data_IF_939166338633
#
_entry.id   IF_939166338633
#
_cell.length_a   1.000
_cell.length_b   1.000
_cell.length_c   1.000
_cell.angle_alpha   90.00
_cell.angle_beta   90.00
_cell.angle_gamma   90.00
#
_symmetry.space_group_name_H-M   'P 1'
#
loop_
_entity.id
_entity.type
_entity.pdbx_description
1 polymer ?
#
# COMPACT_ATOMS: atom_id res chain seq x y z
N UNK A 1 27.86 10.18 -34.49
CA UNK A 1 27.10 11.24 -34.76
C UNK A 1 26.10 11.46 -33.76
N UNK A 2 25.81 12.64 -33.20
CA UNK A 2 25.48 13.81 -34.14
C UNK A 2 26.12 14.94 -33.04
N UNK A 3 26.82 15.67 -33.35
CA UNK A 3 27.36 17.04 -32.52
C UNK A 3 26.72 17.92 -32.86
N UNK A 4 25.91 18.57 -31.12
CA UNK A 4 24.71 19.44 -31.46
C UNK A 4 25.86 20.79 -31.33
N UNK A 5 25.71 21.74 -32.42
CA UNK A 5 25.84 23.31 -32.23
C UNK A 5 25.06 23.77 -31.84
N UNK A 6 25.40 24.67 -30.57
CA UNK A 6 24.71 25.66 -29.69
C UNK A 6 24.84 26.61 -30.83
N UNK A 7 23.52 27.29 -31.55
CA UNK A 7 23.50 28.18 -32.37
C UNK A 7 23.05 29.64 -30.93
N UNK A 8 24.58 30.53 -30.24
CA UNK A 8 24.04 31.50 -29.95
C UNK A 8 24.29 33.15 -30.99
N UNK A 9 23.14 33.74 -30.49
CA UNK A 9 22.69 35.13 -31.00
C UNK A 9 24.27 35.70 -31.50
N UNK A 10 24.03 35.68 -33.12
CA UNK A 10 24.95 36.46 -34.11
C UNK A 10 23.67 37.26 -35.07
N UNK A 11 22.52 36.63 -34.91
CA UNK A 11 21.33 37.32 -36.10
C UNK A 11 20.66 38.80 -35.39
N UNK A 12 21.62 39.46 -34.71
CA UNK A 12 20.84 40.32 -34.26
C UNK A 12 22.10 42.03 -34.15
N UNK A 13 22.42 41.74 -34.10
CA UNK A 13 23.47 42.98 -34.15
C UNK A 13 24.20 43.57 -35.68
N UNK A 14 23.55 42.82 -36.85
CA UNK A 14 24.70 43.20 -38.03
C UNK A 14 23.06 44.53 -38.82
N UNK A 15 21.65 43.33 -38.35
CA UNK A 15 20.63 44.79 -38.44
C UNK A 15 20.33 45.91 -37.57
N UNK A 16 21.15 45.79 -36.44
CA UNK A 16 20.89 47.19 -35.74
C UNK A 16 22.37 47.83 -36.11
N UNK A 17 23.00 47.42 -36.40
CA UNK A 17 24.13 48.64 -37.08
C UNK A 17 23.92 49.08 -38.21
N UNK A 18 23.00 48.50 -39.37
CA UNK A 18 22.73 48.65 -39.73
C UNK A 18 21.31 49.90 -39.94
N UNK A 19 20.58 49.73 -38.88
CA UNK A 19 19.74 50.71 -38.51
C UNK A 19 20.05 52.11 -38.59
N UNK A 20 21.06 51.86 -37.23
CA UNK A 20 21.97 53.04 -36.75
C UNK A 20 22.23 53.71 -37.54
N UNK A 21 23.41 52.72 -38.37
CA UNK A 21 23.97 53.61 -39.91
C UNK A 21 22.80 54.15 -41.01
N UNK A 22 21.88 53.64 -41.07
CA UNK A 22 20.91 54.40 -42.00
C UNK A 22 20.04 55.63 -41.22
N UNK A 23 19.82 55.23 -39.43
CA UNK A 23 19.55 56.93 -39.18
C UNK A 23 20.49 57.79 -38.65
N UNK A 24 21.17 57.65 -38.66
CA UNK A 24 22.81 58.49 -38.20
C UNK A 24 23.21 59.42 -39.78
N UNK A 25 22.98 58.55 -40.96
CA UNK A 25 23.15 59.02 -42.24
C UNK A 25 21.91 59.99 -42.83
N UNK A 26 20.85 59.63 -42.50
CA UNK A 26 20.06 60.44 -42.74
C UNK A 26 19.89 61.81 -41.86
N UNK A 27 20.54 61.61 -40.18
CA UNK A 27 20.45 62.79 -39.77
C UNK A 27 21.72 63.97 -40.16
N UNK A 28 22.38 63.04 -40.30
CA UNK A 28 23.79 63.93 -41.01
C UNK A 28 23.41 64.03 -42.44
N UNK A 29 22.68 64.37 -43.37
CA UNK A 29 21.86 64.77 -44.60
C UNK A 29 21.01 65.80 -44.16
N UNK A 30 20.17 65.53 -43.08
CA UNK A 30 19.15 66.71 -42.49
C UNK A 30 19.76 68.09 -41.73
N UNK A 31 20.89 67.57 -41.38
CA UNK A 31 21.71 68.90 -40.66
C UNK A 31 22.74 69.54 -41.59
N UNK A 32 22.93 68.90 -42.89
CA UNK A 32 23.93 69.45 -44.13
C UNK A 32 22.87 70.39 -44.85
N UNK A 33 21.58 69.99 -45.58
CA UNK A 33 20.34 70.59 -45.85
C UNK A 33 19.99 71.77 -44.99
N UNK A 34 19.73 71.34 -43.75
CA UNK A 34 19.77 72.47 -42.83
C UNK A 34 20.22 73.65 -43.14
N UNK A 35 21.16 73.58 -42.43
CA UNK A 35 22.64 74.22 -43.11
C UNK A 35 23.16 74.82 -43.87
N UNK A 36 22.93 74.29 -45.39
CA UNK A 36 22.78 74.96 -46.87
C UNK A 36 21.72 75.82 -46.75
N UNK A 37 20.42 75.18 -46.50
CA UNK A 37 19.10 75.68 -46.63
C UNK A 37 19.50 77.17 -45.87
N UNK A 38 19.34 77.85 -44.78
CA UNK A 38 20.13 78.68 -43.77
C UNK A 38 20.68 79.55 -44.01
N UNK A 39 21.79 79.22 -44.82
CA UNK A 39 23.05 80.08 -45.23
C UNK A 39 22.32 80.44 -46.45
N UNK A 40 21.53 80.35 -47.39
CA UNK A 40 20.85 80.47 -48.27
C UNK A 40 20.16 81.48 -48.18
N UNK A 41 19.10 81.28 -46.81
CA UNK A 41 18.05 82.45 -46.82
C UNK A 41 18.58 83.59 -46.17
N UNK A 42 19.70 83.50 -45.60
CA UNK A 42 20.69 84.74 -44.71
C UNK A 42 21.36 85.24 -45.87
N UNK A 43 21.82 84.62 -46.80
CA UNK A 43 22.30 85.67 -47.69
C UNK A 43 21.29 86.71 -48.68
N UNK A 44 20.31 85.85 -49.08
CA UNK A 44 19.00 86.31 -49.28
C UNK A 44 18.27 87.65 -48.31
N UNK A 45 18.48 87.32 -47.23
CA UNK A 45 18.05 88.71 -46.79
C UNK A 45 18.77 89.36 -46.19
N UNK A 46 20.15 89.19 -46.77
CA UNK A 46 21.19 90.68 -46.73
C UNK A 46 21.68 91.20 -47.95
N UNK A 47 20.94 90.45 -49.02
CA UNK A 47 20.84 91.33 -50.14
C UNK A 47 19.78 92.03 -50.70
N UNK A 48 18.44 92.36 -49.82
CA UNK A 48 17.40 92.97 -49.96
C UNK A 48 16.92 94.52 -49.28
N UNK A 49 17.97 94.72 -48.28
CA UNK A 49 18.30 95.85 -47.01
C UNK A 49 18.95 97.04 -47.44
N UNK A 50 18.73 97.93 -48.66
CA UNK A 50 19.05 98.59 -48.35
C UNK A 50 17.82 99.91 -47.74
N UNK A 51 17.88 100.87 -46.63
CA UNK A 51 17.33 101.28 -45.90
C UNK A 51 16.80 102.38 -46.18
N UNK A 52 15.82 103.25 -46.77
CA UNK A 52 15.33 104.70 -47.15
C UNK A 52 13.67 104.66 -48.00
N UNK A 53 12.87 104.74 -46.66
CA UNK A 53 12.17 105.95 -46.56
C UNK A 53 10.86 105.48 -45.55
N UNK A 54 10.84 106.32 -44.65
CA UNK A 54 9.79 107.00 -43.75
C UNK A 54 8.49 106.63 -44.34
N UNK A 55 7.24 105.65 -44.18
CA UNK A 55 6.08 105.54 -43.89
C UNK A 55 5.50 106.89 -43.12
N UNK A 56 5.17 108.18 -43.91
CA UNK A 56 4.29 109.10 -43.08
C UNK A 56 2.59 108.61 -43.82
N UNK A 57 2.05 108.80 -42.35
CA UNK A 57 0.82 108.44 -42.21
C UNK A 57 -0.25 109.63 -42.97
N UNK A 58 -0.79 109.80 -43.65
CA UNK A 58 -1.47 110.65 -44.26
C UNK A 58 -2.95 110.45 -43.74
N UNK A 59 -3.91 110.94 -42.90
CA UNK A 59 -5.28 110.70 -42.73
C UNK A 59 -6.11 111.45 -43.48
N UNK A 60 -6.29 111.11 -44.65
CA UNK A 60 -7.89 111.39 -45.91
C UNK A 60 -7.46 111.04 -47.05
N UNK A 61 -8.00 109.45 -47.35
CA UNK A 61 -9.06 108.87 -48.24
C UNK A 61 -9.40 107.45 -47.95
N UNK A 62 -10.97 108.04 -48.11
CA UNK A 62 -11.61 106.95 -48.51
C UNK A 62 -11.41 106.24 -49.64
N UNK A 63 -10.21 105.51 -49.71
CA UNK A 63 -9.73 104.56 -51.23
C UNK A 63 -10.85 103.80 -51.37
N UNK A 64 -11.59 103.99 -52.20
CA UNK A 64 -12.49 102.43 -52.49
C UNK A 64 -11.44 101.94 -53.12
N UNK A 65 -11.52 100.50 -52.74
CA UNK A 65 -10.61 99.49 -53.33
C UNK A 65 -10.23 99.34 -54.64
N UNK A 66 -9.09 99.57 -55.71
CA UNK A 66 -8.94 99.35 -56.38
C UNK A 66 -9.74 98.25 -56.86
N UNK A 67 -10.11 98.25 -57.98
CA UNK A 67 -11.29 97.01 -58.68
C UNK A 67 -10.53 95.46 -58.61
N UNK A 68 -8.98 95.92 -59.02
CA UNK A 68 -8.10 95.02 -58.94
C UNK A 68 -7.78 94.45 -57.79
N UNK A 69 -7.78 95.42 -56.66
CA UNK A 69 -7.34 94.55 -55.19
C UNK A 69 -8.54 93.62 -54.95
N UNK A 70 -9.98 94.21 -55.33
CA UNK A 70 -11.00 93.39 -55.08
C UNK A 70 -11.42 91.94 -56.33
N UNK A 71 -10.76 91.59 -57.20
CA UNK A 71 -10.85 90.80 -57.77
C UNK A 71 -9.48 90.00 -57.10
N UNK A 72 -8.31 90.08 -56.69
CA UNK A 72 -7.24 89.75 -56.06
C UNK A 72 -8.13 88.89 -54.85
N UNK A 73 -8.41 89.53 -53.87
CA UNK A 73 -9.53 89.11 -52.51
C UNK A 73 -10.26 87.90 -53.06
N UNK A 74 -11.27 88.25 -54.08
CA UNK A 74 -12.20 87.33 -54.65
C UNK A 74 -11.62 86.28 -54.64
N UNK A 75 -10.38 86.72 -55.80
CA UNK A 75 -9.48 85.04 -56.21
C UNK A 75 -9.28 84.23 -54.96
N UNK A 76 -8.73 85.43 -53.36
CA UNK A 76 -8.36 84.37 -52.33
C UNK A 76 -8.92 84.37 -51.40
N UNK A 77 -10.26 84.49 -51.79
CA UNK A 77 -11.32 83.94 -50.59
C UNK A 77 -12.14 82.60 -51.39
N UNK A 78 -11.89 82.55 -52.76
CA UNK A 78 -12.45 81.17 -54.10
C UNK A 78 -11.26 80.04 -53.44
N UNK A 79 -10.08 80.60 -52.67
CA UNK A 79 -8.76 79.58 -52.51
C UNK A 79 -8.88 79.29 -51.45
N UNK A 80 -9.51 80.27 -50.55
CA UNK A 80 -9.65 80.06 -49.14
C UNK A 80 -10.93 79.11 -48.98
N UNK A 81 -12.30 79.12 -49.65
CA UNK A 81 -13.19 78.44 -49.84
C UNK A 81 -12.77 77.22 -50.50
N UNK A 82 -12.19 77.06 -51.06
CA UNK A 82 -11.78 75.74 -51.83
C UNK A 82 -11.13 74.90 -50.89
N UNK A 83 -9.78 75.10 -50.02
CA UNK A 83 -9.49 74.42 -49.13
C UNK A 83 -9.71 74.35 -48.09
N UNK A 84 -10.53 74.76 -47.36
CA UNK A 84 -12.18 74.28 -46.40
C UNK A 84 -12.56 73.47 -46.60
N UNK A 85 -13.53 73.29 -47.98
CA UNK A 85 -14.17 72.24 -48.15
C UNK A 85 -13.17 71.02 -48.52
N UNK A 86 -12.12 70.84 -49.24
CA UNK A 86 -11.18 70.01 -49.10
C UNK A 86 -10.63 70.13 -47.65
N UNK A 87 -10.23 70.50 -46.61
CA UNK A 87 -10.03 69.88 -45.50
C UNK A 87 -11.52 69.26 -44.90
N UNK A 88 -12.66 69.84 -45.16
CA UNK A 88 -13.85 68.93 -44.43
C UNK A 88 -13.72 67.43 -45.10
N UNK A 89 -13.71 67.40 -46.63
CA UNK A 89 -13.72 65.88 -47.08
C UNK A 89 -13.05 65.13 -46.84
N UNK A 90 -11.29 66.02 -46.13
CA UNK A 90 -10.18 65.14 -45.40
C UNK A 90 -10.62 64.06 -44.16
N UNK A 91 -10.69 65.52 -43.39
CA UNK A 91 -11.55 65.16 -42.02
C UNK A 91 -12.89 63.88 -41.94
N UNK A 92 -13.91 63.75 -43.14
CA UNK A 92 -14.64 63.06 -43.18
C UNK A 92 -14.40 61.50 -43.46
N UNK A 93 -13.13 61.77 -44.23
CA UNK A 93 -12.11 60.54 -45.25
C UNK A 93 -11.69 59.85 -43.70
N UNK A 94 -10.75 60.51 -43.02
CA UNK A 94 -9.78 60.47 -41.64
C UNK A 94 -11.00 59.62 -40.78
N UNK A 95 -12.17 60.04 -40.68
CA UNK A 95 -13.52 59.88 -40.09
C UNK A 95 -13.39 58.37 -40.20
N UNK A 96 -13.84 58.27 -41.26
CA UNK A 96 -14.43 57.17 -42.08
C UNK A 96 -13.38 55.85 -42.03
N UNK A 97 -11.98 56.48 -41.77
CA UNK A 97 -11.08 55.06 -41.95
C UNK A 97 -10.74 55.08 -40.65
N UNK A 98 -11.12 55.56 -39.56
CA UNK A 98 -10.79 55.47 -38.04
C UNK A 98 -11.81 54.58 -37.24
N UNK A 99 -13.05 54.71 -38.13
CA UNK A 99 -14.47 53.75 -37.67
C UNK A 99 -13.70 52.17 -38.27
N UNK A 100 -13.30 52.28 -39.24
CA UNK A 100 -12.92 51.05 -40.33
C UNK A 100 -11.70 49.83 -39.75
N UNK A 101 -10.80 51.14 -39.08
CA UNK A 101 -9.76 50.41 -37.96
C UNK A 101 -10.68 49.74 -36.78
N UNK A 102 -10.71 51.39 -36.26
CA UNK A 102 -11.62 50.23 -34.75
C UNK A 102 -12.29 49.12 -34.68
N UNK A 103 -13.41 48.50 -35.89
CA UNK A 103 -13.74 47.54 -36.50
C UNK A 103 -12.58 46.65 -36.68
N UNK A 104 -11.96 47.12 -37.64
CA UNK A 104 -10.62 45.78 -37.73
C UNK A 104 -10.10 45.51 -36.46
N UNK A 105 -9.79 45.92 -35.86
CA UNK A 105 -9.24 45.82 -34.55
C UNK A 105 -10.25 45.03 -33.61
N UNK A 106 -11.02 45.48 -33.28
CA UNK A 106 -12.18 44.48 -32.59
C UNK A 106 -12.69 43.47 -33.01
N UNK A 107 -12.47 42.89 -34.49
CA UNK A 107 -11.77 41.78 -35.44
C UNK A 107 -11.07 40.93 -34.66
N UNK A 108 -9.87 41.77 -34.82
CA UNK A 108 -8.60 40.97 -34.76
C UNK A 108 -8.67 40.60 -33.02
N UNK A 109 -8.99 41.52 -32.33
CA UNK A 109 -9.41 41.08 -30.39
C UNK A 109 -9.91 39.85 -30.77
N UNK A 110 -10.99 39.57 -31.06
CA UNK A 110 -11.83 38.60 -31.03
C UNK A 110 -11.13 37.09 -31.44
N UNK A 111 -10.20 37.36 -32.19
CA UNK A 111 -9.83 36.49 -33.19
C UNK A 111 -8.36 36.13 -32.51
N UNK A 112 -8.10 36.89 -31.91
CA UNK A 112 -6.65 36.68 -31.25
C UNK A 112 -7.58 35.84 -29.78
N UNK A 113 -8.34 35.92 -29.18
CA UNK A 113 -9.22 35.44 -27.98
C UNK A 113 -9.71 34.16 -28.18
N UNK A 114 -10.40 33.74 -29.55
CA UNK A 114 -10.31 32.35 -30.38
C UNK A 114 -9.13 31.53 -30.17
N UNK A 115 -7.92 32.20 -30.66
CA UNK A 115 -6.61 31.63 -30.71
C UNK A 115 -6.41 31.22 -29.62
N UNK A 116 -6.31 31.98 -28.11
CA UNK A 116 -6.04 31.71 -26.73
C UNK A 116 -6.69 30.45 -26.50
N UNK A 117 -7.97 30.64 -26.94
CA UNK A 117 -8.89 29.42 -26.37
C UNK A 117 -8.44 28.20 -27.21
N UNK A 118 -8.28 27.93 -28.58
CA UNK A 118 -7.86 27.13 -29.19
C UNK A 118 -6.28 26.75 -28.85
N UNK A 119 -5.46 27.21 -28.19
CA UNK A 119 -4.44 27.05 -27.83
C UNK A 119 -4.34 26.74 -26.72
N UNK A 120 -5.36 26.93 -25.47
CA UNK A 120 -5.46 26.20 -24.13
C UNK A 120 -6.06 25.02 -24.29
N UNK A 121 -6.87 24.79 -25.23
CA UNK A 121 -7.71 23.34 -25.47
C UNK A 121 -6.75 22.25 -25.79
N UNK A 122 -6.12 23.25 -26.74
CA UNK A 122 -4.50 21.95 -27.68
C UNK A 122 -3.60 21.37 -26.33
N UNK A 123 -3.04 22.45 -25.54
CA UNK A 123 -2.18 22.21 -24.42
C UNK A 123 -3.05 20.99 -23.49
N UNK A 124 -4.03 21.29 -23.03
CA UNK A 124 -5.02 20.57 -22.31
C UNK A 124 -5.40 19.14 -22.54
N UNK A 125 -5.25 18.64 -23.98
CA UNK A 125 -5.78 18.02 -25.25
C UNK A 125 -4.39 16.96 -24.71
N UNK A 126 -2.90 18.21 -24.96
CA UNK A 126 -2.02 17.05 -25.38
C UNK A 126 -1.62 16.51 -24.17
N UNK A 127 -1.84 17.54 -22.55
CA UNK A 127 -1.52 16.86 -21.65
C UNK A 127 -2.03 15.61 -21.28
N UNK A 128 -3.55 15.81 -21.46
CA UNK A 128 -4.63 14.53 -21.26
C UNK A 128 -3.66 13.35 -22.51
N UNK A 129 -3.62 13.41 -23.10
CA UNK A 129 -2.98 12.42 -24.37
C UNK A 129 -1.33 11.79 -23.52
N UNK A 130 -0.70 12.30 -23.10
CA UNK A 130 0.47 12.41 -22.55
C UNK A 130 0.55 12.01 -21.37
N UNK A 131 -0.63 12.07 -20.51
CA UNK A 131 -1.10 11.54 -18.79
C UNK A 131 -1.49 9.68 -19.58
N UNK A 132 -2.42 9.92 -20.27
CA UNK A 132 -2.30 8.37 -20.93
C UNK A 132 -1.87 7.70 -21.69
N UNK A 133 -0.63 7.94 -22.21
CA UNK A 133 0.12 7.31 -22.73
C UNK A 133 1.32 6.98 -21.75
N UNK A 134 1.72 7.59 -20.50
CA UNK A 134 2.10 7.16 -19.35
C UNK A 134 1.46 5.84 -18.32
N UNK A 135 0.05 5.98 -18.45
CA UNK A 135 -0.47 5.43 -17.63
C UNK A 135 -0.86 3.88 -18.22
N UNK A 136 -1.26 3.70 -19.62
CA UNK A 136 -0.69 2.63 -20.51
C UNK A 136 0.98 2.21 -20.38
N UNK A 137 1.55 2.76 -20.17
CA UNK A 137 2.93 2.35 -20.28
C UNK A 137 3.35 2.19 -18.39
N UNK A 138 2.94 2.45 -17.83
CA UNK A 138 2.60 1.97 -16.82
C UNK A 138 2.04 0.49 -16.33
N UNK A 139 0.78 0.55 -17.16
CA UNK A 139 -0.07 -0.36 -16.88
C UNK A 139 0.49 -2.03 -17.75
N UNK A 140 1.40 -1.58 -18.95
CA UNK A 140 1.93 -2.74 -20.00
C UNK A 140 3.34 -3.07 -18.97
N UNK A 141 3.98 -2.45 -18.20
CA UNK A 141 5.01 -2.60 -17.28
C UNK A 141 4.59 -3.72 -16.25
N UNK A 142 3.48 -2.98 -15.45
CA UNK A 142 2.99 -4.19 -14.53
C UNK A 142 2.63 -5.43 -14.92
N UNK A 143 1.69 -5.73 -16.30
CA UNK A 143 1.39 -7.03 -16.84
C UNK A 143 2.87 -7.71 -16.99
N UNK A 144 3.68 -6.97 -17.79
CA UNK A 144 5.26 -7.77 -17.50
C UNK A 144 5.92 -8.15 -16.51
N UNK A 145 5.27 -7.72 -15.46
CA UNK A 145 6.00 -8.20 -14.17
C UNK A 145 5.30 -9.36 -14.01
N UNK A 146 3.83 -8.97 -14.12
CA UNK A 146 3.19 -10.32 -13.67
C UNK A 146 3.53 -11.69 -14.56
N UNK A 147 3.67 -11.20 -16.05
CA UNK A 147 3.77 -12.34 -16.68
C UNK A 147 5.04 -13.11 -16.40
N UNK A 148 6.19 -12.63 -16.19
CA UNK A 148 7.39 -12.69 -15.98
C UNK A 148 7.35 -13.98 -14.34
N UNK A 149 6.19 -12.93 -13.60
CA UNK A 149 5.85 -13.76 -12.17
C UNK A 149 5.71 -14.47 -12.55
N UNK A 150 4.16 -14.91 -13.16
CA UNK A 150 3.62 -16.29 -13.68
C UNK A 150 4.50 -17.32 -14.00
N UNK A 151 5.56 -16.80 -14.93
CA UNK A 151 6.81 -17.60 -15.94
C UNK A 151 7.49 -18.08 -14.60
N UNK A 152 7.78 -17.14 -13.71
CA UNK A 152 9.04 -18.04 -12.59
C UNK A 152 8.45 -18.79 -11.70
N UNK A 153 6.92 -18.63 -11.64
CA UNK A 153 6.40 -19.30 -10.94
C UNK A 153 6.33 -20.83 -10.97
N UNK A 154 5.66 -21.12 -12.56
CA UNK A 154 5.35 -22.10 -13.26
C UNK A 154 7.00 -22.64 -13.64
N UNK A 155 7.62 -22.20 -13.99
CA UNK A 155 9.12 -22.62 -14.17
C UNK A 155 9.73 -23.43 -12.53
N UNK A 156 9.20 -22.44 -11.09
CA UNK A 156 9.20 -23.12 -9.97
C UNK A 156 8.26 -24.39 -9.70
N UNK A 157 7.56 -24.46 -10.21
CA UNK A 157 6.29 -25.87 -10.32
C UNK A 157 6.75 -26.91 -11.01
N UNK A 158 7.09 -26.76 -12.24
CA UNK A 158 8.10 -27.31 -12.91
C UNK A 158 9.35 -27.88 -12.44
N UNK A 159 10.03 -27.59 -11.57
CA UNK A 159 11.35 -27.69 -11.13
C UNK A 159 11.13 -28.51 -9.75
N UNK A 160 9.75 -28.01 -9.09
CA UNK A 160 9.36 -28.93 -7.56
C UNK A 160 8.35 -30.21 -8.26
N UNK A 161 8.22 -30.13 -9.40
CA UNK A 161 7.12 -31.74 -10.16
C UNK A 161 8.48 -32.19 -10.55
N UNK A 162 9.45 -31.69 -11.12
CA UNK A 162 10.87 -32.91 -11.74
C UNK A 162 11.49 -33.29 -10.90
N UNK A 163 11.82 -31.93 -9.79
CA UNK A 163 12.55 -32.66 -8.53
C UNK A 163 12.04 -34.38 -7.79
N UNK A 164 12.81 -34.73 -8.32
CA UNK A 164 11.74 -36.15 -7.35
C UNK A 164 11.76 -36.37 -5.95
N UNK A 165 10.75 -35.64 -5.24
CA UNK A 165 10.11 -36.14 -4.02
C UNK A 165 11.73 -36.73 -3.27
N UNK A 166 12.51 -35.71 -2.25
CA UNK A 166 13.33 -36.88 -1.91
C UNK A 166 12.70 -38.54 -1.06
N UNK A 167 12.82 -39.42 -2.15
CA UNK A 167 12.16 -40.45 -1.46
C UNK A 167 13.02 -40.55 -0.14
N UNK A 168 12.10 -39.55 1.07
CA UNK A 168 12.23 -39.82 2.69
C UNK A 168 11.47 -40.95 2.58
N UNK A 169 11.81 -42.14 2.54
CA UNK A 169 11.58 -43.80 2.85
C UNK A 169 10.84 -42.91 4.20
N UNK A 170 9.86 -42.93 4.14
CA UNK A 170 9.30 -42.65 5.42
C UNK A 170 9.12 -44.30 5.42
N UNK A 171 9.64 -44.95 6.31
CA UNK A 171 9.29 -46.24 7.14
C UNK A 171 8.23 -46.39 7.33
N UNK A 172 7.38 -46.58 6.46
CA UNK A 172 5.99 -47.20 6.55
C UNK A 172 5.79 -48.41 7.26
N UNK A 173 6.18 -47.89 8.57
CA UNK A 173 5.94 -49.16 9.67
C UNK A 173 4.17 -49.49 9.63
N UNK A 174 4.12 -50.83 9.14
CA UNK A 174 2.50 -51.10 8.51
C UNK A 174 1.65 -50.56 9.70
N UNK A 175 0.74 -49.86 9.81
CA UNK A 175 -0.45 -49.38 10.74
C UNK A 175 -1.06 -50.50 11.11
N UNK A 176 -0.74 -50.98 12.55
CA UNK A 176 -1.39 -51.94 13.31
C UNK A 176 -2.89 -51.56 13.16
N UNK A 177 -3.63 -52.77 12.96
CA UNK A 177 -4.98 -52.97 12.91
C UNK A 177 -5.36 -52.35 14.66
N UNK A 178 -6.07 -51.64 14.82
CA UNK A 178 -6.58 -51.43 15.78
C UNK A 178 -7.19 -52.61 16.65
N UNK A 179 -6.55 -53.48 17.35
CA UNK A 179 -6.41 -54.38 18.18
C UNK A 179 -7.20 -53.84 19.61
N UNK A 180 -8.14 -53.84 19.68
CA UNK A 180 -8.86 -53.27 21.33
C UNK A 180 -7.83 -54.45 22.29
N UNK A 181 -6.48 -54.01 22.89
CA UNK A 181 -6.10 -54.75 23.69
C UNK A 181 -6.69 -54.40 24.78
N UNK A 182 -7.31 -55.56 25.64
CA UNK A 182 -7.41 -55.91 27.34
C UNK A 182 -6.31 -56.10 27.88
N UNK A 183 -5.23 -54.98 28.08
CA UNK A 183 -4.40 -55.28 29.16
C UNK A 183 -3.86 -53.89 29.72
N UNK A 184 -2.42 -54.10 30.33
CA UNK A 184 -1.97 -53.28 31.21
C UNK A 184 -1.74 -51.82 30.49
N UNK A 185 -2.19 -50.81 31.19
CA UNK A 185 -1.87 -49.35 30.27
C UNK A 185 -1.14 -48.30 30.91
N UNK A 186 -0.05 -48.12 30.35
CA UNK A 186 0.60 -46.82 30.51
C UNK A 186 0.56 -45.39 30.04
N UNK A 187 -0.16 -44.12 31.06
CA UNK A 187 -0.06 -43.59 30.95
C UNK A 187 0.90 -42.42 30.92
N UNK A 188 1.70 -41.70 29.72
CA UNK A 188 2.69 -40.95 29.63
C UNK A 188 2.22 -39.58 29.24
N UNK A 189 2.88 -38.85 30.17
CA UNK A 189 2.53 -36.79 29.75
C UNK A 189 3.85 -36.44 28.84
N UNK A 190 3.52 -35.99 27.76
CA UNK A 190 4.85 -35.49 26.76
C UNK A 190 4.32 -33.63 26.73
N UNK A 191 5.39 -32.92 27.43
CA UNK A 191 4.93 -31.20 27.91
C UNK A 191 6.15 -31.09 27.00
N UNK A 192 6.37 -29.51 26.75
CA UNK A 192 8.04 -28.88 26.22
C UNK A 192 8.71 -30.01 26.40
N UNK A 193 8.48 -30.84 25.68
CA UNK A 193 9.75 -31.70 24.94
C UNK A 193 10.20 -32.54 26.31
N UNK A 194 9.50 -32.70 27.08
CA UNK A 194 9.75 -33.34 29.24
C UNK A 194 8.55 -34.62 28.83
N UNK A 195 9.20 -36.27 29.04
CA UNK A 195 8.05 -37.05 29.05
C UNK A 195 8.48 -37.06 30.69
N UNK A 196 6.90 -37.97 31.36
CA UNK A 196 6.82 -38.25 32.11
C UNK A 196 5.82 -39.40 32.75
N UNK A 197 5.43 -40.00 33.23
CA UNK A 197 4.69 -41.39 33.67
C UNK A 197 3.41 -40.62 34.74
N UNK A 198 2.67 -40.90 34.35
CA UNK A 198 1.43 -39.97 34.86
C UNK A 198 0.97 -41.34 35.88
N UNK A 199 1.22 -41.69 37.01
CA UNK A 199 0.51 -42.86 38.15
C UNK A 199 -0.67 -43.10 38.11
N UNK A 200 -1.68 -43.23 36.65
CA UNK A 200 -3.47 -43.52 37.00
C UNK A 200 -3.66 -44.68 38.04
N UNK A 201 -2.78 -45.63 37.53
CA UNK A 201 -3.29 -47.21 38.21
C UNK A 201 -2.92 -46.81 40.06
N UNK A 202 -1.76 -45.88 40.57
CA UNK A 202 -1.44 -46.10 42.41
C UNK A 202 -2.54 -44.98 42.30
N UNK A 203 -2.47 -43.89 41.44
CA UNK A 203 -3.10 -42.83 42.64
C UNK A 203 -4.98 -43.26 42.55
N UNK A 204 -5.89 -44.07 41.75
CA UNK A 204 -7.25 -44.86 41.26
C UNK A 204 -7.37 -45.47 42.57
N UNK A 205 -6.26 -46.49 42.88
CA UNK A 205 -6.05 -47.21 43.75
C UNK A 205 -6.33 -46.34 44.99
N UNK A 206 -5.96 -44.98 45.65
CA UNK A 206 -5.35 -44.06 46.12
C UNK A 206 -7.12 -43.27 46.69
N UNK A 207 -7.68 -42.81 45.38
CA UNK A 207 -9.57 -42.62 45.15
C UNK A 207 -9.65 -43.90 46.20
N UNK A 208 -9.79 -44.78 45.88
CA UNK A 208 -10.51 -46.20 45.73
C UNK A 208 -10.62 -45.82 47.69
N UNK A 209 -10.00 -45.95 48.52
CA UNK A 209 -9.39 -45.96 49.63
C UNK A 209 -9.99 -44.74 50.06
N UNK A 210 -9.86 -43.21 49.52
CA UNK A 210 -9.97 -42.54 50.26
C UNK A 210 -11.99 -42.32 49.90
N UNK A 211 -12.13 -42.85 48.93
CA UNK A 211 -13.77 -42.95 48.66
C UNK A 211 -14.61 -43.71 49.70
N UNK A 212 -13.98 -44.94 50.34
CA UNK A 212 -14.66 -46.02 51.39
C UNK A 212 -14.38 -45.23 52.53
N UNK A 213 -13.61 -44.19 53.09
CA UNK A 213 -13.70 -43.83 54.56
C UNK A 213 -14.25 -42.59 54.66
N UNK A 214 -14.44 -42.12 53.24
CA UNK A 214 -15.44 -40.63 53.41
C UNK A 214 -16.52 -41.00 54.11
N UNK A 215 -17.07 -40.26 54.68
CA UNK A 215 -18.78 -40.14 54.92
C UNK A 215 -19.46 -39.91 54.08
N UNK A 216 -20.87 -40.87 54.35
CA UNK A 216 -21.88 -41.18 53.41
C UNK A 216 -22.73 -40.40 53.31
N UNK A 217 -22.26 -38.51 53.44
CA UNK A 217 -23.66 -37.71 52.71
C UNK A 217 -23.73 -37.53 51.97
N UNK A 218 -25.14 -37.04 51.70
CA UNK A 218 -25.62 -36.49 50.03
C UNK A 218 -24.80 -35.71 49.69
N UNK A 219 -24.49 -35.49 48.57
CA UNK A 219 -24.19 -34.20 47.75
C UNK A 219 -22.83 -34.55 47.03
N UNK A 220 -22.48 -33.58 46.28
CA UNK A 220 -20.97 -33.35 45.93
C UNK A 220 -19.51 -33.13 46.78
N UNK A 221 -18.77 -34.08 46.63
CA UNK A 221 -17.32 -34.02 47.50
C UNK A 221 -16.59 -33.98 46.56
N UNK A 222 -15.40 -32.84 46.39
CA UNK A 222 -14.25 -32.40 46.09
C UNK A 222 -13.02 -32.82 46.52
N UNK A 223 -12.40 -33.73 46.83
CA UNK A 223 -11.04 -34.18 47.18
C UNK A 223 -10.16 -34.55 46.49
N UNK A 224 -8.71 -34.47 46.92
CA UNK A 224 -7.33 -34.62 46.36
C UNK A 224 -6.56 -35.63 46.98
N UNK A 225 -6.39 -36.43 45.85
CA UNK A 225 -5.41 -37.86 46.44
C UNK A 225 -3.84 -37.43 45.78
N UNK A 226 -2.51 -37.88 47.00
CA UNK A 226 -1.50 -38.10 46.13
C UNK A 226 -0.53 -36.84 47.05
N UNK A 227 0.92 -36.29 46.66
CA UNK A 227 1.37 -36.71 45.41
C UNK A 227 2.11 -38.13 45.68
N UNK A 228 2.05 -38.73 44.13
CA UNK A 228 2.07 -39.95 43.79
C UNK A 228 3.28 -39.15 42.57
N UNK A 229 4.97 -39.77 42.39
CA UNK A 229 5.57 -39.40 41.59
C UNK A 229 5.23 -38.04 40.74
N UNK A 230 5.25 -37.10 41.84
CA UNK A 230 4.89 -35.74 41.49
C UNK A 230 3.67 -35.52 40.87
N UNK A 231 2.61 -36.36 41.05
CA UNK A 231 1.13 -35.81 40.48
C UNK A 231 0.10 -35.96 41.50
N UNK A 232 -0.84 -34.66 41.12
CA UNK A 232 -2.01 -35.04 42.23
C UNK A 232 -2.99 -35.14 41.78
N UNK A 233 -4.32 -36.27 42.30
CA UNK A 233 -5.73 -36.59 41.48
C UNK A 233 -6.52 -36.15 42.27
N UNK A 234 -7.06 -34.67 41.62
CA UNK A 234 -8.63 -34.00 41.70
C UNK A 234 -9.24 -35.00 41.53
N UNK A 235 -10.79 -35.37 42.30
CA UNK A 235 -11.75 -35.79 42.13
C UNK A 235 -12.90 -35.16 42.36
N UNK A 236 -14.17 -35.52 41.97
CA UNK A 236 -15.26 -35.57 43.00
C UNK A 236 -16.30 -36.52 42.31
N UNK A 237 -17.03 -36.58 43.75
CA UNK A 237 -17.75 -37.84 43.66
C UNK A 237 -18.94 -37.25 44.17
N UNK A 238 -19.98 -37.84 43.37
CA UNK A 238 -21.19 -37.31 43.30
C UNK A 238 -22.17 -38.37 43.89
N UNK A 239 -22.72 -38.22 44.89
CA UNK A 239 -23.73 -39.02 45.86
C UNK A 239 -25.26 -38.92 45.94
N UNK A 240 -26.15 -39.72 45.20
CA UNK A 240 -27.65 -39.46 45.07
C UNK A 240 -28.44 -40.63 46.25
N UNK A 241 -29.72 -39.90 46.97
CA UNK A 241 -30.54 -40.78 47.48
C UNK A 241 -31.01 -41.38 46.22
N UNK A 242 -31.76 -42.71 46.15
CA UNK A 242 -32.62 -42.85 45.58
C UNK A 242 -33.20 -43.80 45.94
N UNK A 243 -35.13 -44.32 45.94
CA UNK A 243 -35.47 -45.60 45.88
C UNK A 243 -34.95 -46.47 45.28
N UNK A 244 -34.77 -47.82 45.40
CA UNK A 244 -34.45 -48.67 44.87
C UNK A 244 -34.83 -49.97 45.24
N UNK A 245 -35.66 -50.61 44.23
CA UNK A 245 -36.73 -51.68 44.68
C UNK A 245 -35.75 -52.91 44.24
N UNK A 246 -35.31 -53.53 44.81
CA UNK A 246 -34.79 -55.02 45.26
C UNK A 246 -35.23 -56.19 45.67
N UNK A 247 -35.71 -57.24 45.13
CA UNK A 247 -36.96 -58.03 45.24
C UNK A 247 -37.23 -57.99 46.28
N UNK A 248 -38.65 -56.88 45.51
CA UNK A 248 -40.15 -56.56 45.93
C UNK A 248 -39.76 -55.75 47.05
N UNK A 249 -39.10 -55.01 47.77
CA UNK A 249 -38.61 -53.97 48.69
C UNK A 249 -38.30 -52.93 48.30
N UNK A 250 -38.93 -51.93 48.32
CA UNK A 250 -38.55 -50.57 48.13
C UNK A 250 -37.73 -50.31 49.26
N UNK A 251 -36.40 -49.94 49.13
CA UNK A 251 -35.83 -49.19 50.07
C UNK A 251 -35.21 -47.36 49.32
N UNK A 252 -34.66 -47.20 50.50
CA UNK A 252 -33.59 -45.69 50.33
C UNK A 252 -32.17 -46.38 50.24
N UNK A 253 -31.88 -46.43 48.88
CA UNK A 253 -30.61 -46.59 48.27
C UNK A 253 -29.40 -45.32 48.24
N UNK A 254 -28.04 -45.02 48.86
CA UNK A 254 -27.25 -44.39 48.38
C UNK A 254 -26.77 -44.79 47.04
N UNK A 255 -26.69 -44.61 46.25
CA UNK A 255 -24.86 -44.47 44.94
C UNK A 255 -24.29 -43.66 44.94
N UNK A 256 -22.91 -43.69 45.03
CA UNK A 256 -21.82 -42.87 44.89
C UNK A 256 -21.55 -43.14 43.38
N UNK A 257 -21.03 -42.29 42.81
CA UNK A 257 -20.76 -42.50 41.33
C UNK A 257 -19.36 -41.05 41.35
N UNK A 258 -18.11 -41.96 41.36
CA UNK A 258 -16.93 -41.32 40.80
C UNK A 258 -17.17 -40.04 39.47
N UNK A 259 -16.74 -38.68 39.29
CA UNK A 259 -17.14 -38.13 38.17
C UNK A 259 -15.89 -37.92 37.91
N UNK A 260 -15.62 -36.75 37.37
CA UNK A 260 -14.43 -36.46 36.48
C UNK A 260 -12.71 -36.78 37.44
N UNK A 261 -12.14 -37.25 36.74
CA UNK A 261 -10.66 -37.00 38.24
C UNK A 261 -9.86 -36.72 36.96
N UNK A 262 -9.60 -35.49 37.35
CA UNK A 262 -8.07 -34.63 37.13
C UNK A 262 -6.52 -34.98 37.36
N UNK A 263 -5.87 -35.29 37.38
CA UNK A 263 -4.34 -35.39 36.69
C UNK A 263 -3.69 -34.63 36.90
N UNK A 264 -2.68 -33.41 38.03
CA UNK A 264 -1.97 -32.29 37.42
C UNK A 264 -0.53 -32.47 38.10
N UNK A 265 0.15 -32.72 37.50
CA UNK A 265 2.00 -32.48 37.80
C UNK A 265 1.61 -31.50 38.77
N UNK A 266 2.31 -31.44 39.73
CA UNK A 266 2.90 -30.86 41.40
C UNK A 266 3.51 -29.69 40.58
N UNK A 267 4.80 -30.01 39.58
CA UNK A 267 5.50 -29.14 39.08
C UNK A 267 4.99 -28.72 36.79
N UNK A 268 4.81 -27.59 36.21
CA UNK A 268 4.88 -27.79 34.88
C UNK A 268 6.28 -28.73 34.12
N UNK A 269 7.52 -27.94 34.63
CA UNK A 269 8.95 -28.83 34.54
C UNK A 269 8.53 -30.54 34.83
N UNK A 270 7.72 -31.09 35.44
CA UNK A 270 7.95 -32.62 35.63
C UNK A 270 8.34 -33.66 34.66
N UNK A 271 9.19 -34.61 34.72
CA UNK A 271 10.03 -35.18 33.50
C UNK A 271 11.20 -34.67 33.10
N UNK A 272 11.89 -35.55 31.74
CA UNK A 272 13.22 -35.60 31.78
C UNK A 272 12.67 -35.34 30.24
N UNK A 273 14.03 -34.59 30.31
CA UNK A 273 13.80 -33.97 28.42
C UNK A 273 13.73 -35.44 27.53
N UNK A 274 13.16 -35.31 25.87
CA UNK A 274 12.93 -36.38 25.48
C UNK A 274 14.40 -36.87 24.82
N UNK A 275 15.25 -35.86 24.28
CA UNK A 275 16.67 -36.29 24.16
C UNK A 275 17.46 -37.37 25.53
N UNK A 276 17.37 -36.95 26.54
CA UNK A 276 17.65 -37.61 27.39
C UNK A 276 16.83 -39.19 27.75
N UNK A 277 15.66 -39.03 27.77
CA UNK A 277 14.66 -40.57 27.76
C UNK A 277 15.06 -41.53 26.53
N UNK A 278 15.04 -41.13 25.18
CA UNK A 278 15.34 -41.79 24.14
C UNK A 278 17.15 -42.40 24.23
N UNK A 279 17.63 -42.16 24.75
CA UNK A 279 19.29 -42.78 25.10
C UNK A 279 19.14 -44.17 26.33
N UNK A 280 20.05 -45.09 26.29
CA UNK A 280 20.03 -46.31 26.60
C UNK A 280 20.07 -46.01 28.40
N UNK A 281 19.17 -46.47 29.14
CA UNK A 281 19.02 -46.47 30.53
C UNK A 281 18.08 -45.52 31.25
N UNK A 282 16.81 -45.15 30.38
CA UNK A 282 16.33 -43.71 31.04
C UNK A 282 15.11 -44.60 31.81
N UNK A 283 14.09 -43.76 32.95
CA UNK A 283 13.25 -44.14 32.97
C UNK A 283 12.38 -45.08 32.42
N UNK A 284 12.10 -44.60 31.52
CA UNK A 284 11.04 -45.37 30.68
C UNK A 284 11.72 -46.86 30.18
N UNK A 285 12.88 -47.29 30.43
CA UNK A 285 13.44 -48.39 30.56
C UNK A 285 12.63 -49.26 31.78
N UNK A 286 13.14 -48.56 32.70
CA UNK A 286 12.68 -49.12 34.25
C UNK A 286 11.62 -49.62 34.34
N UNK A 287 10.80 -48.51 33.55
CA UNK A 287 9.05 -48.81 33.58
C UNK A 287 8.50 -49.90 32.78
N UNK A 288 9.68 -49.87 31.58
CA UNK A 288 8.74 -51.02 30.71
C UNK A 288 9.95 -52.74 31.03
N UNK A 289 10.71 -52.50 31.43
CA UNK A 289 11.73 -53.92 31.81
C UNK A 289 10.75 -54.75 32.74
N UNK A 290 10.04 -55.68 32.26
CA UNK A 290 9.41 -56.79 32.84
C UNK A 290 7.71 -56.90 32.37
N UNK A 291 7.38 -55.54 31.51
CA UNK A 291 6.01 -55.77 30.97
C UNK A 291 6.16 -56.57 29.78
N UNK A 292 5.00 -57.08 29.10
CA UNK A 292 5.19 -57.86 28.04
C UNK A 292 4.25 -57.05 26.87
N UNK A 293 4.97 -56.88 25.71
CA UNK A 293 5.00 -55.71 24.61
C UNK A 293 3.61 -56.11 24.12
N UNK A 294 2.75 -57.18 23.85
CA UNK A 294 1.67 -57.85 23.17
C UNK A 294 0.63 -57.49 24.35
N UNK A 295 0.76 -57.23 25.57
CA UNK A 295 -0.66 -57.13 26.69
C UNK A 295 -0.50 -55.37 27.40
N UNK A 296 0.58 -54.80 26.56
CA UNK A 296 0.96 -53.47 27.72
C UNK A 296 0.64 -52.55 26.12
N UNK A 297 -1.09 -51.64 26.31
CA UNK A 297 -0.54 -50.58 25.76
C UNK A 297 -0.16 -49.19 26.18
N UNK A 298 1.01 -48.12 25.69
CA UNK A 298 1.38 -46.91 26.21
C UNK A 298 0.41 -45.97 25.22
N UNK A 299 0.09 -45.30 26.46
CA UNK A 299 -1.14 -44.22 25.85
C UNK A 299 -0.15 -42.37 26.43
N UNK A 300 0.37 -41.96 25.42
CA UNK A 300 0.99 -40.69 25.32
C UNK A 300 -0.55 -39.30 24.81
N UNK A 301 -0.22 -38.78 26.24
CA UNK A 301 -0.90 -37.64 26.06
C UNK A 301 0.13 -36.59 25.93
N UNK A 302 -0.44 -35.88 24.45
CA UNK A 302 0.76 -34.58 24.11
C UNK A 302 -0.18 -33.39 23.76
N UNK A 303 0.52 -32.49 24.45
CA UNK A 303 0.67 -31.27 24.29
C UNK A 303 1.15 -30.13 23.00
N UNK A 304 0.24 -29.05 22.13
CA UNK A 304 0.70 -28.71 20.72
C UNK A 304 2.15 -28.19 20.96
N UNK A 305 2.80 -28.07 21.75
CA UNK A 305 4.17 -27.71 22.22
C UNK A 305 5.58 -28.70 21.93
N UNK A 306 4.96 -30.16 21.86
CA UNK A 306 5.69 -31.49 21.58
C UNK A 306 5.39 -32.58 20.53
N UNK A 307 4.38 -32.04 19.75
CA UNK A 307 4.06 -32.69 18.71
C UNK A 307 5.26 -33.16 17.75
N UNK A 308 6.73 -32.59 17.60
CA UNK A 308 7.69 -32.81 17.10
C UNK A 308 8.31 -34.36 17.75
N UNK A 309 8.16 -34.49 18.60
CA UNK A 309 9.31 -35.02 19.94
C UNK A 309 8.40 -36.66 19.94
N UNK A 310 6.95 -36.38 19.66
CA UNK A 310 5.63 -37.32 19.63
C UNK A 310 5.78 -38.68 18.66
N UNK A 311 6.90 -38.31 17.46
CA UNK A 311 7.33 -39.10 16.63
C UNK A 311 8.15 -40.13 16.94
N UNK A 312 9.30 -39.66 17.39
CA UNK A 312 10.75 -39.90 18.23
C UNK A 312 10.59 -41.04 18.74
N UNK A 313 9.33 -40.70 19.91
CA UNK A 313 9.28 -41.62 21.15
C UNK A 313 8.32 -43.04 20.36
N UNK A 314 7.65 -42.39 19.50
CA UNK A 314 6.51 -43.79 18.78
C UNK A 314 7.87 -44.59 18.36
N UNK A 315 8.86 -44.27 17.38
CA UNK A 315 9.46 -45.16 16.69
C UNK A 315 10.05 -45.74 17.50
N UNK A 316 10.72 -45.10 18.86
CA UNK A 316 11.26 -46.00 19.87
C UNK A 316 10.58 -46.94 20.64
N UNK A 317 9.31 -46.46 21.02
CA UNK A 317 8.23 -48.05 21.51
C UNK A 317 8.18 -48.54 20.49
N UNK A 318 7.77 -48.43 19.17
CA UNK A 318 7.84 -49.40 18.11
C UNK A 318 8.85 -50.39 17.81
N UNK A 319 10.07 -49.94 18.16
CA UNK A 319 11.41 -50.60 17.86
C UNK A 319 11.31 -52.12 19.01
N UNK A 320 10.92 -51.53 20.39
CA UNK A 320 10.71 -52.23 21.84
C UNK A 320 9.30 -53.09 21.38
N UNK A 321 8.56 -53.25 20.33
CA UNK A 321 7.10 -53.95 20.23
C UNK A 321 6.08 -53.59 20.96
N UNK A 322 5.68 -52.26 21.36
CA UNK A 322 5.20 -51.99 22.20
C UNK A 322 4.01 -51.17 21.20
N UNK A 323 2.43 -51.20 21.39
CA UNK A 323 1.27 -50.63 21.05
C UNK A 323 0.88 -49.37 21.77
N UNK A 324 0.71 -48.20 21.03
CA UNK A 324 1.34 -46.76 21.24
C UNK A 324 0.17 -45.94 20.79
N UNK A 325 -0.88 -45.55 21.76
CA UNK A 325 -1.70 -44.53 21.45
C UNK A 325 -1.50 -42.85 21.84
N UNK A 326 -1.35 -42.07 20.77
CA UNK A 326 -1.41 -40.81 21.18
C UNK A 326 -2.92 -40.01 21.30
N UNK A 327 -2.92 -39.19 23.06
CA UNK A 327 -4.00 -38.33 22.50
C UNK A 327 -3.81 -36.74 22.59
N UNK A 328 -3.74 -35.91 22.01
CA UNK A 328 -3.88 -34.29 22.01
C UNK A 328 -4.34 -34.00 22.91
N UNK A 329 -3.74 -33.49 23.64
CA UNK A 329 -4.52 -32.31 24.86
C UNK A 329 -4.83 -30.66 24.32
N UNK A 330 -5.35 -30.13 24.80
CA UNK A 330 -4.82 -28.36 24.61
C UNK A 330 -3.74 -27.94 25.85
N UNK A 331 -3.18 -26.93 25.36
CA UNK A 331 -2.48 -26.03 26.13
C UNK A 331 -3.35 -25.78 27.75
N UNK A 332 -2.59 -26.39 28.34
CA UNK A 332 -2.88 -26.12 30.12
C UNK A 332 -3.68 -26.68 30.06
N UNK A 333 -4.37 -28.01 29.53
CA UNK A 333 -5.92 -28.60 30.15
C UNK A 333 -5.40 -29.93 30.82
N UNK A 334 -5.83 -30.34 32.09
CA UNK A 334 -5.51 -31.39 33.33
C UNK A 334 -5.62 -32.42 32.18
N UNK A 335 -5.05 -33.44 32.57
CA UNK A 335 -5.47 -34.76 31.94
C UNK A 335 -6.88 -35.88 32.75
N UNK A 336 -7.67 -36.05 32.06
CA UNK A 336 -8.93 -35.91 32.76
C UNK A 336 -9.40 -37.51 31.87
N UNK A 337 -9.49 -37.97 33.41
CA UNK A 337 -10.45 -39.81 33.26
C UNK A 337 -11.62 -39.93 33.58
N UNK A 338 -13.04 -40.14 33.02
CA UNK A 338 -14.16 -40.05 33.46
C UNK A 338 -14.16 -41.48 33.54
N UNK A 339 -15.42 -41.74 34.66
CA UNK A 339 -16.24 -43.23 34.93
C UNK A 339 -16.82 -43.63 33.68
N UNK A 340 -17.23 -43.07 33.31
CA UNK A 340 -18.45 -43.63 32.02
C UNK A 340 -17.70 -43.63 30.47
N UNK A 341 -16.28 -43.70 30.45
CA UNK A 341 -15.11 -44.52 29.64
C UNK A 341 -15.51 -43.77 28.22
N UNK A 342 -14.43 -42.92 27.47
CA UNK A 342 -14.09 -43.27 26.49
C UNK A 342 -12.55 -43.76 26.47
N UNK A 343 -12.36 -45.37 26.32
CA UNK A 343 -11.13 -46.17 26.23
C UNK A 343 -10.17 -45.43 24.95
N UNK A 344 -8.99 -45.46 25.13
CA UNK A 344 -8.04 -45.04 24.34
C UNK A 344 -8.30 -46.81 23.34
N UNK A 345 -8.03 -45.74 21.88
CA UNK A 345 -7.89 -46.73 20.98
C UNK A 345 -6.51 -46.67 20.40
N UNK A 346 -5.46 -47.78 20.73
CA UNK A 346 -4.45 -47.69 20.16
C UNK A 346 -4.23 -47.67 18.74
N UNK A 347 -3.02 -47.29 18.02
CA UNK A 347 -2.88 -47.06 16.63
C UNK A 347 -1.59 -47.23 16.35
#
# INVERSE_FOLDING_TARGET
>A
MSGRRRSTVELGHDAFLDIVANLVGILIILVVILGTQTHHITEMMRSETKPDESIQIDESTTEFASRGQLDQLGEMAMRAASAQRESLELEEKLRRYDAQIAQLNAARGQMLDLQGIAEAAWEEAQSELDQTKVRSAKLQREIREAESEVAALAGTKDRLANEEAPVVAVEHLPTPMAKTVFGDEIDLRLKSGRLSVVPVEILMKEIKQDVQRMTRKPGNTAATVGPVRDYVANYVIERTVGRVTQDGRTGIAMTARLGAVAFEPLTESSGQPIGEVLRNRSFLDVELAGRDPNATTITVWVYPDSFGELRQLKEHLYQRGFATAARPLMDGQAIIFSSTGTRSKAQ
#
